data_IF_808316024388
#
_entry.id   IF_808316024388
#
_cell.length_a   1.000
_cell.length_b   1.000
_cell.length_c   1.000
_cell.angle_alpha   90.00
_cell.angle_beta   90.00
_cell.angle_gamma   90.00
#
_symmetry.space_group_name_H-M   'P 1'
#
loop_
_entity.id
_entity.type
_entity.pdbx_description
1 polymer ?
#
# COMPACT_ATOMS: atom_id res chain seq x y z
N UNK A 1 -59.66 -12.03 -13.55
CA UNK A 1 -58.88 -11.02 -12.74
C UNK A 1 -57.30 -11.36 -13.17
N UNK A 2 -56.50 -11.07 -13.66
CA UNK A 2 -55.44 -11.26 -14.08
C UNK A 2 -54.61 -9.90 -13.74
N UNK A 3 -53.49 -10.36 -13.12
CA UNK A 3 -52.74 -9.32 -11.88
C UNK A 3 -51.26 -9.47 -12.97
N UNK A 4 -50.89 -8.48 -13.09
CA UNK A 4 -50.00 -7.48 -14.21
C UNK A 4 -48.52 -7.09 -13.32
N UNK A 5 -47.78 -8.18 -13.26
CA UNK A 5 -46.48 -7.88 -12.55
C UNK A 5 -45.61 -7.14 -13.01
N UNK A 6 -45.35 -5.72 -13.24
CA UNK A 6 -44.93 -4.59 -13.84
C UNK A 6 -43.48 -5.14 -12.74
N UNK A 7 -42.41 -5.72 -13.64
CA UNK A 7 -40.93 -5.98 -12.91
C UNK A 7 -40.68 -4.83 -13.50
N UNK A 8 -39.94 -4.00 -12.35
CA UNK A 8 -38.86 -2.93 -12.89
C UNK A 8 -37.12 -3.51 -12.53
N UNK A 9 -37.37 -3.96 -14.45
CA UNK A 9 -35.51 -3.49 -14.54
C UNK A 9 -34.65 -2.38 -14.02
N UNK A 10 -33.90 -2.45 -12.95
CA UNK A 10 -32.92 -1.69 -12.71
C UNK A 10 -31.71 -1.81 -13.39
N UNK A 11 -31.75 -0.81 -15.03
CA UNK A 11 -31.06 -0.72 -16.05
C UNK A 11 -29.47 -0.35 -14.92
N UNK A 12 -28.59 -0.94 -14.05
CA UNK A 12 -27.60 -0.70 -14.37
C UNK A 12 -26.95 -0.13 -14.74
N UNK A 13 -27.09 1.40 -14.95
CA UNK A 13 -26.01 1.68 -16.44
C UNK A 13 -24.18 2.00 -16.10
N UNK A 14 -23.70 1.31 -16.48
CA UNK A 14 -22.64 1.52 -16.39
C UNK A 14 -21.88 2.50 -17.01
N UNK A 15 -21.87 3.69 -16.32
CA UNK A 15 -21.19 4.81 -16.55
C UNK A 15 -19.82 5.06 -16.33
N UNK A 16 -19.20 4.25 -17.74
CA UNK A 16 -17.92 4.89 -18.08
C UNK A 16 -18.02 5.91 -18.05
N UNK A 17 -17.49 6.50 -17.39
CA UNK A 17 -16.73 7.94 -16.99
C UNK A 17 -15.59 8.08 -17.67
N UNK A 18 -15.89 8.21 -19.07
CA UNK A 18 -14.23 8.93 -20.12
C UNK A 18 -14.10 10.78 -19.30
N UNK A 19 -13.09 10.47 -18.44
CA UNK A 19 -12.69 11.84 -17.54
C UNK A 19 -12.37 12.55 -19.24
N UNK A 20 -12.45 13.64 -19.21
CA UNK A 20 -11.98 14.43 -20.33
C UNK A 20 -10.71 15.91 -19.47
N UNK A 21 -10.24 15.18 -18.54
CA UNK A 21 -8.94 15.93 -17.61
C UNK A 21 -7.11 15.69 -18.26
N UNK A 22 -6.73 16.42 -17.96
CA UNK A 22 -5.18 16.12 -18.74
C UNK A 22 -4.65 15.59 -17.53
N UNK A 23 -3.75 15.00 -18.47
CA UNK A 23 -2.97 13.67 -17.31
C UNK A 23 -1.62 14.88 -17.63
N UNK A 24 -1.18 15.01 -16.17
CA UNK A 24 0.57 15.73 -15.97
C UNK A 24 1.56 14.45 -16.16
N UNK A 25 2.49 14.38 -16.59
CA UNK A 25 3.23 13.02 -16.83
C UNK A 25 4.10 13.61 -16.15
N UNK A 26 5.02 13.15 -15.11
CA UNK A 26 5.88 13.16 -14.39
C UNK A 26 6.68 12.69 -13.72
N UNK A 27 7.87 12.43 -14.85
CA UNK A 27 9.04 11.40 -14.90
C UNK A 27 10.42 11.77 -15.02
N UNK A 28 10.47 13.39 -15.31
CA UNK A 28 11.85 14.00 -15.03
C UNK A 28 11.73 15.12 -14.43
N UNK A 29 12.46 15.82 -14.05
CA UNK A 29 12.79 17.13 -13.24
C UNK A 29 12.01 18.07 -13.97
N UNK A 30 12.59 18.30 -15.46
CA UNK A 30 11.82 19.04 -16.56
C UNK A 30 10.02 19.06 -16.46
N UNK A 31 9.70 17.88 -15.93
CA UNK A 31 8.07 17.88 -16.17
C UNK A 31 7.42 18.79 -15.15
N UNK A 32 8.43 18.99 -13.67
CA UNK A 32 8.27 20.23 -12.98
C UNK A 32 7.87 21.46 -13.17
N UNK A 33 7.70 21.97 -14.62
CA UNK A 33 8.35 23.44 -14.98
C UNK A 33 6.97 23.36 -15.82
N UNK A 34 5.64 22.48 -15.17
CA UNK A 34 4.23 22.65 -16.44
C UNK A 34 3.57 22.95 -15.63
N UNK A 35 2.24 23.60 -15.93
CA UNK A 35 1.10 24.53 -14.92
C UNK A 35 0.53 22.92 -14.12
N UNK A 36 0.59 22.87 -13.01
CA UNK A 36 0.00 21.83 -12.00
C UNK A 36 -1.40 22.03 -12.06
N UNK A 37 -1.79 23.44 -11.85
CA UNK A 37 -3.21 23.80 -12.11
C UNK A 37 -4.13 22.62 -13.08
N UNK A 38 -3.07 22.87 -14.04
CA UNK A 38 -3.90 22.01 -15.53
C UNK A 38 -4.15 21.20 -15.20
N UNK A 39 -3.42 20.02 -14.23
CA UNK A 39 -3.49 18.84 -14.29
C UNK A 39 -4.99 18.12 -13.82
N UNK A 40 -5.57 17.68 -14.42
CA UNK A 40 -6.87 16.45 -13.46
C UNK A 40 -6.21 15.49 -12.80
N UNK A 41 -5.36 14.86 -13.67
CA UNK A 41 -5.00 13.60 -12.90
C UNK A 41 -2.74 13.68 -13.12
N UNK A 42 -2.78 12.81 -12.16
CA UNK A 42 -1.25 12.62 -12.06
C UNK A 42 -0.69 11.28 -12.42
N UNK A 43 0.20 11.14 -13.31
CA UNK A 43 0.79 10.06 -14.18
C UNK A 43 2.38 10.55 -13.36
N UNK A 44 2.29 10.06 -11.70
CA UNK A 44 4.03 10.20 -11.15
C UNK A 44 4.82 9.20 -11.24
N UNK A 45 5.98 8.73 -11.58
CA UNK A 45 7.24 8.16 -11.52
C UNK A 45 8.62 8.03 -11.34
N UNK A 46 8.81 8.62 -9.74
CA UNK A 46 10.13 8.73 -9.13
C UNK A 46 11.23 7.63 -9.67
N UNK A 47 10.60 6.48 -10.25
CA UNK A 47 11.66 5.75 -10.54
C UNK A 47 13.34 5.80 -11.82
N UNK A 48 11.94 6.45 -12.60
CA UNK A 48 12.98 6.73 -13.76
C UNK A 48 13.71 8.05 -13.08
N UNK A 49 13.43 9.14 -11.93
CA UNK A 49 14.62 10.42 -12.35
C UNK A 49 14.36 10.50 -10.44
N UNK A 50 15.52 9.87 -9.58
CA UNK A 50 14.90 9.99 -8.18
C UNK A 50 15.10 11.71 -8.16
N UNK A 51 16.23 12.35 -8.88
CA UNK A 51 16.19 13.64 -8.46
C UNK A 51 14.95 14.50 -8.64
N UNK A 52 14.15 13.90 -9.09
CA UNK A 52 12.26 14.76 -8.62
C UNK A 52 12.28 14.68 -7.52
N UNK A 53 12.16 14.02 -6.41
CA UNK A 53 11.73 13.94 -4.74
C UNK A 53 12.81 14.80 -3.99
N UNK A 54 13.92 15.40 -5.04
CA UNK A 54 14.64 16.45 -4.20
C UNK A 54 14.47 17.74 -4.85
N UNK A 55 13.86 17.97 -5.28
CA UNK A 55 13.61 19.47 -6.12
C UNK A 55 12.38 19.93 -5.14
N UNK A 56 12.97 21.28 -4.63
CA UNK A 56 12.53 21.65 -3.73
C UNK A 56 10.41 22.52 -4.24
N UNK A 57 10.69 22.19 -5.40
CA UNK A 57 8.60 22.24 -5.95
C UNK A 57 7.89 21.28 -6.01
N UNK A 58 8.86 20.00 -5.83
CA UNK A 58 8.11 18.96 -6.14
C UNK A 58 6.57 18.27 -5.22
N UNK A 59 6.73 18.95 -4.16
CA UNK A 59 5.31 18.63 -3.58
C UNK A 59 4.49 19.70 -3.85
N UNK A 60 4.59 20.86 -3.95
CA UNK A 60 3.87 21.64 -4.13
C UNK A 60 3.55 21.72 -5.52
N UNK A 61 4.46 20.99 -6.23
CA UNK A 61 3.27 20.40 -7.48
C UNK A 61 2.51 19.88 -7.61
N UNK A 62 2.71 18.56 -6.74
CA UNK A 62 1.79 17.21 -6.56
C UNK A 62 0.75 17.89 -5.38
N UNK A 63 0.96 18.16 -4.74
CA UNK A 63 -0.34 18.63 -3.86
C UNK A 63 -1.64 19.09 -4.39
N UNK A 64 -1.65 19.46 -4.97
CA UNK A 64 -2.61 20.31 -5.88
C UNK A 64 -3.65 19.60 -7.06
N UNK A 65 -3.62 18.11 -7.11
CA UNK A 65 -3.47 17.32 -8.14
C UNK A 65 -4.59 16.25 -7.31
N UNK A 66 -6.00 16.56 -7.57
CA UNK A 66 -6.52 15.45 -6.78
C UNK A 66 -6.90 13.87 -7.48
N UNK A 67 -6.28 13.39 -8.55
CA UNK A 67 -6.49 12.43 -9.06
C UNK A 67 -5.28 11.51 -9.59
N UNK A 68 -4.97 10.35 -9.40
CA UNK A 68 -3.70 9.62 -9.48
C UNK A 68 -3.98 8.51 -10.53
N UNK A 69 -3.56 8.25 -11.39
CA UNK A 69 -3.52 7.35 -12.12
C UNK A 69 -2.49 6.48 -12.01
N UNK A 70 -1.00 7.04 -11.60
CA UNK A 70 0.23 6.18 -11.39
C UNK A 70 0.54 7.72 -9.97
N UNK A 71 1.21 6.44 -9.30
CA UNK A 71 1.74 6.87 -7.78
C UNK A 71 3.20 5.82 -7.65
N UNK A 72 4.01 6.49 -8.02
CA UNK A 72 5.73 6.00 -7.76
C UNK A 72 6.63 6.52 -7.30
N UNK A 73 6.62 6.18 -5.43
CA UNK A 73 7.59 6.87 -5.20
C UNK A 73 8.68 5.38 -4.42
N UNK A 74 9.63 6.00 -4.59
CA UNK A 74 10.87 4.81 -4.39
C UNK A 74 12.17 5.99 -3.71
N UNK A 75 12.95 5.81 -2.83
CA UNK A 75 14.33 6.25 -2.51
C UNK A 75 14.09 7.63 -2.16
N UNK A 76 12.81 7.76 -1.37
CA UNK A 76 12.49 9.38 -1.03
C UNK A 76 12.56 9.48 0.37
N UNK A 77 13.19 10.69 0.92
CA UNK A 77 13.27 11.37 2.20
C UNK A 77 11.97 11.98 2.66
N UNK A 78 11.34 11.80 1.64
CA UNK A 78 9.88 12.74 2.12
C UNK A 78 9.14 12.63 2.66
N UNK A 79 9.40 13.40 3.82
CA UNK A 79 8.35 12.93 5.33
C UNK A 79 6.43 13.72 4.69
N UNK A 80 6.65 14.66 3.93
CA UNK A 80 5.83 15.70 3.51
C UNK A 80 4.95 15.27 2.51
N UNK A 81 5.08 14.28 2.06
CA UNK A 81 4.25 13.69 1.32
C UNK A 81 2.49 12.68 2.57
N UNK A 82 3.08 12.85 3.94
CA UNK A 82 1.72 12.79 4.34
C UNK A 82 0.81 14.06 4.61
N UNK A 83 1.48 14.73 4.49
CA UNK A 83 0.64 16.38 4.03
C UNK A 83 -0.48 16.25 3.06
N UNK A 84 -0.24 15.71 2.11
CA UNK A 84 -1.54 15.03 1.12
C UNK A 84 -2.60 14.32 2.37
N UNK A 85 -3.33 15.00 2.64
CA UNK A 85 -4.77 13.87 3.24
C UNK A 85 -5.41 13.52 2.92
N UNK A 86 -5.45 13.19 1.08
CA UNK A 86 -6.74 12.56 0.67
C UNK A 86 -5.88 12.01 -0.86
N UNK A 87 -5.38 11.27 -1.28
CA UNK A 87 -4.90 10.61 -2.99
C UNK A 87 -6.10 9.79 -3.69
N UNK A 88 -6.78 10.35 -4.27
CA UNK A 88 -7.57 10.02 -5.15
C UNK A 88 -7.39 8.96 -6.51
N UNK A 89 -7.72 7.73 -6.84
CA UNK A 89 -6.67 6.95 -7.82
C UNK A 89 -7.97 6.71 -8.79
N UNK A 90 -7.36 6.38 -9.75
CA UNK A 90 -8.28 6.49 -11.13
C UNK A 90 -8.53 4.60 -11.17
N UNK A 91 -9.02 4.55 -12.19
CA UNK A 91 -9.83 2.95 -12.44
C UNK A 91 -8.20 2.56 -12.97
N UNK A 92 -8.03 1.50 -13.26
CA UNK A 92 -6.73 0.78 -13.34
C UNK A 92 -5.34 1.20 -12.76
N UNK A 93 -5.59 2.33 -11.57
CA UNK A 93 -4.19 3.27 -11.29
C UNK A 93 -3.17 1.95 -10.14
N UNK A 94 -1.90 2.54 -10.61
CA UNK A 94 -0.91 1.90 -9.91
C UNK A 94 0.22 2.61 -8.80
N UNK A 95 -0.12 2.54 -7.42
CA UNK A 95 0.68 2.63 -6.54
C UNK A 95 1.88 1.91 -5.85
N UNK A 96 2.59 2.76 -6.29
CA UNK A 96 4.42 1.93 -5.91
C UNK A 96 4.85 2.41 -4.73
N UNK A 97 5.22 2.07 -3.54
CA UNK A 97 5.91 2.79 -2.57
C UNK A 97 7.02 2.08 -1.97
N UNK A 98 8.45 1.96 -2.30
CA UNK A 98 9.30 1.11 -2.28
C UNK A 98 10.55 2.30 -1.57
N UNK A 99 11.05 1.60 -0.61
CA UNK A 99 12.38 2.09 0.02
C UNK A 99 12.39 3.29 0.42
N UNK A 100 11.59 3.88 1.19
CA UNK A 100 11.28 5.10 1.34
C UNK A 100 11.56 5.00 3.26
N UNK A 101 12.65 5.45 3.21
CA UNK A 101 13.61 5.09 5.07
C UNK A 101 13.11 6.11 6.03
N UNK A 102 12.62 7.21 5.98
CA UNK A 102 11.72 8.15 6.36
C UNK A 102 10.45 8.31 6.41
N UNK A 103 9.80 7.79 5.50
CA UNK A 103 8.52 7.84 5.55
C UNK A 103 7.60 7.07 6.75
N UNK A 104 6.55 7.71 7.55
CA UNK A 104 6.40 6.97 9.22
C UNK A 104 4.67 6.72 8.36
N UNK A 105 4.27 7.49 7.16
CA UNK A 105 2.60 7.42 7.23
C UNK A 105 2.22 7.16 5.90
N UNK A 106 1.02 6.88 5.33
CA UNK A 106 0.48 6.77 4.15
C UNK A 106 -0.57 8.46 3.92
N UNK A 107 -0.76 9.31 2.94
CA UNK A 107 -2.39 9.59 2.62
C UNK A 107 -3.06 8.79 2.53
N UNK A 108 -4.52 9.11 2.76
CA UNK A 108 -5.50 7.75 2.56
C UNK A 108 -5.69 8.01 0.83
N UNK A 109 -6.31 6.60 0.68
CA UNK A 109 -6.08 6.34 -0.64
C UNK A 109 -8.12 6.51 -0.96
N UNK A 110 -8.23 7.16 -1.95
CA UNK A 110 -9.71 6.96 -1.97
C UNK A 110 -10.00 6.40 -3.85
N UNK A 111 -11.12 5.43 -3.66
CA UNK A 111 -10.89 4.81 -5.13
C UNK A 111 -12.78 4.33 -4.96
N UNK A 112 -13.37 4.17 -6.15
CA UNK A 112 -14.80 3.52 -6.12
C UNK A 112 -15.22 2.30 -6.50
N UNK A 113 -16.09 1.27 -5.72
CA UNK A 113 -16.49 0.18 -5.47
C UNK A 113 -16.62 0.28 -7.06
N UNK A 114 -15.30 -1.42 -6.99
CA UNK A 114 -15.29 -1.89 -8.18
C UNK A 114 -14.03 -1.82 -9.82
N UNK A 115 -13.72 -0.59 -9.04
CA UNK A 115 -12.27 -0.21 -9.35
C UNK A 115 -11.13 -1.36 -9.08
N UNK A 116 -10.28 -1.43 -10.65
CA UNK A 116 -9.16 -2.34 -10.24
C UNK A 116 -8.03 -1.54 -10.06
N UNK A 117 -7.62 -1.52 -8.69
CA UNK A 117 -6.06 -0.85 -8.25
C UNK A 117 -5.29 -1.70 -7.66
N UNK A 118 -3.95 -1.61 -8.45
CA UNK A 118 -2.61 -2.24 -7.74
C UNK A 118 -2.29 -1.68 -7.18
N UNK A 119 -1.49 -2.63 -5.71
CA UNK A 119 -0.40 -1.60 -4.46
C UNK A 119 0.51 -2.56 -4.56
N UNK A 120 1.86 -1.64 -4.56
CA UNK A 120 3.05 -2.28 -4.27
C UNK A 120 3.27 -1.28 -2.80
N UNK A 121 3.92 -1.72 -1.47
CA UNK A 121 4.14 -1.14 -0.79
C UNK A 121 5.55 -2.24 0.07
N UNK A 122 6.29 -1.81 0.11
CA UNK A 122 7.59 -2.79 0.40
C UNK A 122 8.62 -1.85 1.07
N UNK A 123 9.66 -2.74 2.14
CA UNK A 123 10.72 -1.90 2.03
C UNK A 123 11.11 -0.55 2.60
N UNK A 124 9.54 -0.28 3.44
CA UNK A 124 9.47 0.83 3.87
C UNK A 124 9.51 0.59 5.43
N UNK A 125 11.51 0.61 6.39
CA UNK A 125 11.48 0.56 7.37
C UNK A 125 10.15 0.99 8.23
N UNK A 126 10.07 2.19 7.94
CA UNK A 126 9.23 2.98 9.87
C UNK A 126 7.92 3.38 9.14
N UNK A 127 7.07 2.64 7.85
CA UNK A 127 5.98 2.82 7.56
C UNK A 127 4.63 2.05 7.93
N UNK A 128 4.14 2.96 8.98
CA UNK A 128 2.74 2.22 8.95
C UNK A 128 1.50 2.03 8.07
N UNK A 129 1.13 0.61 7.87
CA UNK A 129 0.36 0.38 6.88
C UNK A 129 -0.77 0.14 7.12
N UNK A 130 -0.87 0.05 8.93
CA UNK A 130 -2.23 -0.79 8.98
C UNK A 130 -3.80 -0.55 8.79
N UNK A 131 -3.70 0.62 8.47
CA UNK A 131 -4.68 1.61 7.60
C UNK A 131 -5.29 0.88 6.41
N UNK A 132 -3.64 0.91 5.55
CA UNK A 132 -4.34 0.72 4.11
C UNK A 132 -4.36 -0.85 3.98
N UNK A 133 -3.58 -1.75 4.87
CA UNK A 133 -4.29 -3.44 4.71
C UNK A 133 -5.52 -3.50 5.15
N UNK A 134 -5.89 -3.08 6.11
CA UNK A 134 -7.49 -3.00 7.03
C UNK A 134 -8.74 -2.68 5.47
N UNK A 135 -8.04 -1.70 4.60
CA UNK A 135 -8.98 -1.10 3.47
C UNK A 135 -8.89 -2.15 2.34
N UNK A 136 -7.42 -2.92 1.76
CA UNK A 136 -7.40 -3.86 0.85
C UNK A 136 -8.09 -5.32 1.45
N UNK A 137 -8.26 -5.83 2.52
CA UNK A 137 -8.61 -6.59 3.09
C UNK A 137 -10.08 -6.85 2.66
N UNK A 138 -10.32 -5.18 3.73
CA UNK A 138 -11.91 -5.54 3.65
C UNK A 138 -13.10 -5.23 1.89
N UNK A 139 -12.08 -5.06 1.07
CA UNK A 139 -12.13 -4.75 -0.57
C UNK A 139 -11.81 -6.26 -1.15
N UNK A 140 -11.57 -6.99 -0.71
CA UNK A 140 -10.77 -8.52 -1.18
C UNK A 140 -10.20 -8.10 -2.10
N UNK A 141 -9.17 -6.83 -2.23
CA UNK A 141 -8.70 -6.73 -3.44
C UNK A 141 -7.25 -8.17 -3.53
N UNK A 142 -7.26 -8.30 -5.03
CA UNK A 142 -6.33 -9.65 -5.17
C UNK A 142 -4.97 -8.93 -5.65
N UNK A 143 -4.50 -7.86 -5.44
CA UNK A 143 -3.39 -7.25 -6.97
C UNK A 143 -2.71 -6.33 -5.80
N UNK A 144 -2.50 -6.46 -4.25
CA UNK A 144 -2.12 -6.04 -3.11
C UNK A 144 -1.12 -6.73 -3.00
N UNK A 145 0.05 -6.10 -2.97
CA UNK A 145 1.24 -6.28 -1.82
C UNK A 145 1.50 -4.85 -0.69
N UNK A 146 1.43 -5.55 0.36
CA UNK A 146 1.60 -4.38 0.97
C UNK A 146 2.28 -5.31 2.62
N UNK A 147 3.12 -4.90 2.78
CA UNK A 147 3.99 -4.75 3.80
C UNK A 147 3.08 -4.77 5.11
N UNK A 148 3.42 -5.52 6.20
CA UNK A 148 3.62 -5.27 7.24
C UNK A 148 3.66 -4.29 8.15
N UNK A 149 2.81 -3.83 9.02
CA UNK A 149 3.46 -2.38 9.59
C UNK A 149 4.32 -2.72 11.07
N UNK A 150 5.33 -1.67 10.72
CA UNK A 150 6.25 -1.66 12.04
C UNK A 150 6.19 -2.01 13.17
N UNK A 151 6.13 -2.91 14.09
CA UNK A 151 6.08 -3.47 15.30
C UNK A 151 4.78 -5.12 15.50
N UNK A 152 4.83 -5.03 14.38
CA UNK A 152 3.92 -6.56 14.01
C UNK A 152 5.05 -7.63 14.51
N UNK A 153 6.00 -7.60 14.37
CA UNK A 153 7.53 -8.50 14.29
C UNK A 153 7.42 -9.27 15.66
N UNK A 154 6.79 -8.87 16.56
CA UNK A 154 7.41 -9.09 18.09
C UNK A 154 6.68 -9.54 19.22
N UNK A 155 5.00 -10.54 18.11
CA UNK A 155 4.14 -11.56 19.11
C UNK A 155 4.76 -12.97 19.19
N UNK A 156 4.71 -13.10 17.65
CA UNK A 156 4.64 -14.39 17.09
C UNK A 156 5.50 -15.29 16.90
N UNK A 157 6.51 -14.38 16.53
CA UNK A 157 7.71 -15.20 16.55
C UNK A 157 8.45 -15.39 17.58
N UNK A 158 8.64 -14.77 18.55
CA UNK A 158 8.88 -14.70 20.18
C UNK A 158 8.61 -15.79 20.72
N UNK A 159 7.44 -15.72 20.62
CA UNK A 159 6.46 -16.64 21.28
C UNK A 159 6.78 -18.41 20.91
N UNK A 160 6.75 -18.70 19.85
CA UNK A 160 7.46 -20.21 19.04
C UNK A 160 8.92 -20.31 19.05
N UNK A 161 9.39 -19.17 19.23
CA UNK A 161 10.52 -19.36 19.40
C UNK A 161 11.36 -20.15 21.45
N UNK A 162 10.75 -19.20 22.13
CA UNK A 162 10.68 -19.38 23.54
C UNK A 162 10.16 -20.42 23.92
N UNK A 163 9.11 -20.97 23.21
CA UNK A 163 8.36 -22.28 23.45
C UNK A 163 9.17 -23.36 23.02
N UNK A 164 9.94 -23.78 21.74
CA UNK A 164 10.76 -24.76 21.25
C UNK A 164 12.21 -24.55 22.11
N UNK A 165 12.68 -23.43 22.79
CA UNK A 165 14.03 -23.58 23.55
C UNK A 165 14.00 -24.05 25.00
N UNK A 166 12.13 -23.94 25.48
CA UNK A 166 12.11 -24.67 26.66
C UNK A 166 11.82 -26.04 26.40
N UNK A 167 11.04 -26.38 25.13
CA UNK A 167 10.93 -27.82 25.40
C UNK A 167 12.21 -28.48 24.97
N UNK A 168 13.11 -28.15 24.20
CA UNK A 168 14.50 -28.60 24.47
C UNK A 168 15.19 -28.76 25.66
N UNK A 169 15.11 -27.66 26.23
CA UNK A 169 15.47 -27.95 27.74
C UNK A 169 15.17 -29.31 28.75
N UNK A 170 13.41 -29.03 28.58
CA UNK A 170 12.89 -30.17 29.31
C UNK A 170 13.10 -31.31 29.06
N UNK A 171 13.37 -31.47 27.54
CA UNK A 171 13.39 -32.73 26.88
C UNK A 171 14.67 -33.96 27.11
N UNK A 172 16.26 -32.82 27.50
CA UNK A 172 16.90 -33.16 27.64
C UNK A 172 17.46 -33.67 29.11
N UNK A 173 16.56 -33.58 29.91
CA UNK A 173 16.29 -33.48 31.60
C UNK A 173 16.11 -35.03 31.94
N UNK A 174 14.86 -35.73 31.20
CA UNK A 174 14.56 -36.92 31.13
C UNK A 174 15.26 -38.14 30.64
N UNK A 175 16.72 -38.11 29.74
CA UNK A 175 17.51 -38.89 29.62
C UNK A 175 18.82 -39.30 30.77
N UNK A 176 18.71 -38.53 31.89
CA UNK A 176 20.01 -38.70 32.74
C UNK A 176 19.75 -39.41 33.91
N UNK A 177 17.87 -40.36 33.96
CA UNK A 177 18.31 -40.86 35.46
C UNK A 177 17.49 -42.49 35.15
N UNK A 178 18.38 -43.03 34.05
CA UNK A 178 18.12 -44.69 34.19
C UNK A 178 19.37 -45.25 34.65
N UNK A 179 19.48 -45.78 35.75
CA UNK A 179 20.34 -47.11 36.54
C UNK A 179 20.88 -47.47 35.02
N UNK A 180 22.08 -48.04 35.88
CA UNK A 180 23.04 -49.28 34.54
C UNK A 180 22.54 -50.60 34.43
N UNK A 181 22.20 -51.01 33.51
CA UNK A 181 22.09 -52.19 33.47
C UNK A 181 23.06 -53.32 33.98
N UNK A 182 22.89 -54.00 34.93
CA UNK A 182 23.92 -55.46 35.10
C UNK A 182 24.33 -56.19 33.77
N UNK A 183 24.94 -56.43 33.37
CA UNK A 183 24.92 -57.10 32.72
C UNK A 183 25.70 -58.42 33.24
N UNK A 184 25.61 -59.68 33.30
CA UNK A 184 25.93 -60.85 34.58
C UNK A 184 27.07 -61.33 35.07
#
# INVERSE_FOLDING_TARGET
>A
MQLLVIGLLFSATLIIENYAGTTCIVTEVAALQQDSKKCSVLHLNTYLDQRLVKQGKFFDFIKNIGEYSMFMLRKSNLSRITDLDVIKLHHGAQVSITQNELLAKLPKFEWKRGDRITFTVADNPNLDTTKLLKDVKARKMKNAHIQLPFGEFSATVVSSASQRYHDMIAGNQQISNEPPRSFG
#
